data_IF_067746125923
#
_entry.id   IF_067746125923
#
_cell.length_a   1.000
_cell.length_b   1.000
_cell.length_c   1.000
_cell.angle_alpha   90.00
_cell.angle_beta   90.00
_cell.angle_gamma   90.00
#
_symmetry.space_group_name_H-M   'P 1'
#
loop_
_entity.id
_entity.type
_entity.pdbx_description
1 polymer ?
#
# COMPACT_ATOMS: atom_id res chain seq x y z
N UNK A 1 -16.45 3.35 -10.30
CA UNK A 1 -15.99 2.72 -9.55
C UNK A 1 -15.61 3.49 -7.99
N UNK A 2 -16.18 3.14 -7.31
CA UNK A 2 -16.64 3.74 -5.67
C UNK A 2 -16.70 2.59 -4.57
N UNK A 3 -15.87 2.04 -3.97
CA UNK A 3 -16.08 1.03 -3.03
C UNK A 3 -17.17 1.17 -2.16
N UNK A 4 -17.98 0.23 -2.17
CA UNK A 4 -19.29 0.63 -1.05
C UNK A 4 -18.97 0.90 0.32
N UNK A 5 -19.44 1.30 0.90
CA UNK A 5 -19.68 2.19 2.19
C UNK A 5 -19.32 0.90 3.69
N UNK A 6 -19.43 -0.02 3.63
CA UNK A 6 -19.49 -1.25 4.01
C UNK A 6 -17.80 -1.57 4.62
N UNK A 7 -17.11 -1.48 2.90
CA UNK A 7 -16.53 -2.26 2.44
C UNK A 7 -15.16 -1.20 3.32
N UNK A 8 -15.28 0.24 3.42
CA UNK A 8 -14.60 1.36 4.09
C UNK A 8 -14.84 0.83 5.76
N UNK A 9 -15.76 0.45 5.96
CA UNK A 9 -16.25 0.49 7.38
C UNK A 9 -15.42 -1.18 8.02
N UNK A 10 -15.43 -1.92 7.05
CA UNK A 10 -14.59 -2.89 7.59
C UNK A 10 -13.11 -3.19 7.65
N UNK A 11 -12.67 -2.22 6.33
CA UNK A 11 -11.36 -1.73 6.47
C UNK A 11 -10.91 -0.97 7.53
N UNK A 12 -11.58 0.09 8.15
CA UNK A 12 -11.68 0.84 9.06
C UNK A 12 -11.47 0.03 10.28
N UNK A 13 -12.29 -1.01 10.42
CA UNK A 13 -12.47 -1.61 11.76
C UNK A 13 -11.51 -2.87 11.91
N UNK A 14 -10.45 -2.82 10.65
CA UNK A 14 -9.35 -3.77 11.00
C UNK A 14 -10.40 -5.53 9.97
N UNK A 15 -11.46 -5.32 9.66
CA UNK A 15 -11.98 -6.82 9.46
C UNK A 15 -11.65 -7.40 8.05
N UNK A 16 -10.98 -6.08 7.53
CA UNK A 16 -10.60 -6.36 5.99
C UNK A 16 -8.78 -6.11 6.45
N UNK A 17 -7.85 -7.38 5.52
CA UNK A 17 -7.01 -6.97 6.22
C UNK A 17 -5.88 -6.13 4.71
N UNK A 18 -5.25 -5.28 5.40
CA UNK A 18 -4.23 -4.25 4.58
C UNK A 18 -3.99 -5.50 3.49
N UNK A 19 -4.37 -5.66 1.99
CA UNK A 19 -4.12 -6.07 1.11
C UNK A 19 -2.57 -5.23 0.54
N UNK A 20 -1.51 -6.22 0.11
CA UNK A 20 -0.44 -5.52 -0.41
C UNK A 20 -0.96 -4.79 -2.23
N UNK A 21 0.17 -3.86 -2.45
CA UNK A 21 -0.90 -3.48 -3.99
C UNK A 21 -0.59 -4.49 -5.40
N UNK A 22 -0.90 -4.61 -6.09
CA UNK A 22 -0.72 -5.27 -7.40
C UNK A 22 0.59 -5.04 -7.15
N UNK A 23 0.93 -6.03 -8.11
CA UNK A 23 2.45 -6.00 -8.45
C UNK A 23 3.04 -4.46 -9.67
N UNK A 24 2.04 -4.63 -10.50
CA UNK A 24 2.08 -3.51 -11.15
C UNK A 24 1.80 -1.73 -10.32
N UNK A 25 1.02 -1.74 -9.33
CA UNK A 25 0.94 -0.80 -8.97
C UNK A 25 1.84 -0.88 -7.50
N UNK A 26 2.73 -1.59 -6.93
CA UNK A 26 3.79 -1.45 -6.51
C UNK A 26 5.25 -1.24 -7.05
N UNK A 27 5.52 -1.15 -8.46
CA UNK A 27 6.60 -1.15 -9.46
C UNK A 27 5.91 0.22 -9.73
N UNK A 28 4.85 0.98 -9.75
CA UNK A 28 4.48 2.43 -10.18
C UNK A 28 5.08 3.20 -9.32
N UNK A 29 4.50 2.69 -7.81
CA UNK A 29 5.00 3.81 -6.36
C UNK A 29 6.52 3.49 -5.87
N UNK A 30 7.00 2.18 -6.26
CA UNK A 30 8.61 2.34 -6.20
C UNK A 30 9.43 3.33 -6.72
N UNK A 31 8.64 3.53 -8.24
CA UNK A 31 9.26 4.09 -9.47
C UNK A 31 8.81 5.81 -8.71
N UNK A 32 7.73 6.03 -8.54
CA UNK A 32 7.66 7.21 -8.02
C UNK A 32 8.40 7.97 -6.37
N UNK A 33 8.81 7.00 -5.88
CA UNK A 33 9.44 7.09 -4.65
C UNK A 33 10.53 7.45 -4.91
N UNK A 34 11.44 6.79 -5.49
CA UNK A 34 12.65 6.57 -6.16
C UNK A 34 13.05 7.82 -7.13
N UNK A 35 12.18 8.44 -8.37
CA UNK A 35 12.53 9.29 -8.78
C UNK A 35 12.01 10.97 -8.03
N UNK A 36 11.03 10.55 -7.32
CA UNK A 36 11.01 11.72 -6.05
C UNK A 36 12.14 11.93 -4.95
N UNK A 37 13.16 11.20 -5.03
CA UNK A 37 14.45 11.08 -4.17
C UNK A 37 13.82 11.34 -2.62
N UNK A 38 12.58 10.50 -2.40
CA UNK A 38 12.13 10.08 -1.06
C UNK A 38 12.88 9.14 -0.25
N UNK A 39 13.07 8.17 -1.06
CA UNK A 39 14.00 6.82 -0.38
C UNK A 39 14.55 6.19 -2.13
N UNK A 40 15.43 5.51 -1.41
CA UNK A 40 16.05 4.20 -2.32
C UNK A 40 15.47 2.85 -3.09
N UNK A 41 15.48 2.34 -3.88
CA UNK A 41 14.84 1.70 -4.69
C UNK A 41 14.27 0.37 -3.28
N UNK A 42 15.19 -0.21 -2.30
CA UNK A 42 14.82 -1.14 -1.42
C UNK A 42 14.69 -0.41 -0.23
N UNK A 43 14.31 0.47 0.36
CA UNK A 43 13.63 1.21 1.54
C UNK A 43 12.71 1.52 0.66
N UNK A 44 12.15 1.88 -0.59
CA UNK A 44 10.64 2.23 -1.14
C UNK A 44 10.06 0.40 -0.94
N UNK A 45 10.83 -0.58 -1.38
CA UNK A 45 10.03 -1.79 -1.22
C UNK A 45 9.71 -2.06 -0.05
N UNK A 46 10.71 -2.06 0.85
CA UNK A 46 10.56 -2.41 2.27
C UNK A 46 9.20 -1.30 2.96
N UNK A 47 9.10 -0.19 2.81
CA UNK A 47 8.17 1.06 3.18
C UNK A 47 6.57 0.49 2.69
N UNK A 48 6.79 -0.21 1.39
CA UNK A 48 5.18 -0.71 0.83
C UNK A 48 5.21 -2.30 1.31
N UNK A 49 6.18 -2.83 1.81
CA UNK A 49 5.74 -4.37 2.03
C UNK A 49 5.37 -4.17 3.78
N UNK A 50 6.47 -3.07 4.54
CA UNK A 50 6.05 -2.99 5.95
C UNK A 50 4.44 -2.26 6.03
N UNK A 51 3.88 -1.58 5.27
CA UNK A 51 2.65 -1.12 5.31
C UNK A 51 1.32 -1.66 5.03
N UNK A 52 1.57 -2.84 4.39
CA UNK A 52 0.88 -4.07 3.77
C UNK A 52 1.22 -4.89 5.17
N UNK A 53 1.88 -4.86 5.69
CA UNK A 53 1.65 -5.69 6.90
C UNK A 53 1.47 -5.58 8.04
N UNK A 54 1.43 -4.27 8.02
CA UNK A 54 0.74 -3.62 9.74
C UNK A 54 -0.47 -3.95 10.43
N UNK A 55 -0.59 -4.25 11.36
CA UNK A 55 -1.73 -4.47 11.60
C UNK A 55 -2.68 -3.06 11.97
N UNK A 56 -3.67 -2.99 11.70
CA UNK A 56 -4.69 -1.67 12.31
C UNK A 56 -5.04 -1.43 13.85
#
# INVERSE_FOLDING_TARGET
>A
MTCPSTAVAQHKSGELPLAPPSETYSATLIKGLVEGKQLDANEAANYISSAAARSL
#
